data_IF_023820995811
#
_entry.id   IF_023820995811
#
_cell.length_a   1.000
_cell.length_b   1.000
_cell.length_c   1.000
_cell.angle_alpha   90.00
_cell.angle_beta   90.00
_cell.angle_gamma   90.00
#
_symmetry.space_group_name_H-M   'P 1'
#
loop_
_entity.id
_entity.type
_entity.pdbx_description
1 polymer ?
#
# COMPACT_ATOMS: atom_id res chain seq x y z
N UNK A 1 31.43 0.84 -12.62
CA UNK A 1 31.33 1.94 -11.32
C UNK A 1 30.75 1.23 -10.20
N UNK A 2 31.02 1.40 -9.07
CA UNK A 2 30.57 0.76 -8.52
C UNK A 2 29.37 1.65 -7.47
N UNK A 3 27.97 1.89 -8.07
CA UNK A 3 27.05 2.95 -7.33
C UNK A 3 27.41 2.83 -5.94
N UNK A 4 27.20 3.86 -5.11
CA UNK A 4 27.34 4.12 -3.64
C UNK A 4 25.57 3.53 -3.32
N UNK A 5 25.82 2.83 -2.56
CA UNK A 5 24.47 2.17 -1.90
C UNK A 5 23.74 3.17 -1.23
N UNK A 6 22.54 3.50 -1.35
CA UNK A 6 21.91 4.28 -1.00
C UNK A 6 21.88 4.06 0.24
N UNK A 7 21.41 5.02 1.02
CA UNK A 7 20.88 5.13 2.67
C UNK A 7 19.87 5.58 3.29
N UNK A 8 18.85 4.76 3.95
CA UNK A 8 17.99 4.91 4.51
C UNK A 8 17.90 4.63 6.10
N UNK A 9 17.28 5.38 6.61
CA UNK A 9 16.77 5.45 8.09
C UNK A 9 16.04 3.92 8.50
N UNK A 10 14.93 3.84 7.06
CA UNK A 10 14.06 2.62 7.38
C UNK A 10 13.92 1.87 6.05
N UNK A 11 14.11 0.71 5.79
CA UNK A 11 13.60 0.57 4.46
C UNK A 11 12.34 -1.12 4.88
N UNK A 12 11.07 -0.78 4.32
CA UNK A 12 10.33 -1.58 3.77
C UNK A 12 10.11 -2.80 2.69
N UNK A 13 9.88 -3.83 3.09
CA UNK A 13 9.74 -4.66 1.90
C UNK A 13 8.19 -4.96 1.91
N UNK A 14 7.58 -4.82 1.00
CA UNK A 14 6.39 -5.14 0.66
C UNK A 14 5.35 -3.56 0.75
N UNK A 15 4.53 -3.60 -0.20
CA UNK A 15 3.90 -2.00 -0.24
C UNK A 15 2.27 -2.53 0.08
N UNK A 16 1.72 -3.44 1.00
CA UNK A 16 1.20 -3.56 1.61
C UNK A 16 0.47 -2.82 2.38
N UNK A 17 -0.61 -3.21 3.41
CA UNK A 17 -1.67 -2.25 4.16
C UNK A 17 -0.40 -2.21 5.63
N UNK A 18 -0.28 -3.13 5.83
CA UNK A 18 1.30 -2.77 7.07
C UNK A 18 2.77 -2.43 6.26
N UNK A 19 3.20 -2.52 5.59
CA UNK A 19 4.15 -1.72 4.41
C UNK A 19 3.74 -0.23 4.23
N UNK A 20 3.00 0.24 3.65
CA UNK A 20 2.96 1.48 3.63
C UNK A 20 2.74 2.59 4.51
N UNK A 21 1.62 1.84 5.98
CA UNK A 21 1.43 2.36 6.64
C UNK A 21 3.17 2.62 7.29
N UNK A 22 3.63 1.51 7.71
CA UNK A 22 5.16 1.47 8.11
C UNK A 22 5.95 2.68 7.27
N UNK A 23 5.61 2.97 6.15
CA UNK A 23 6.87 3.60 5.24
C UNK A 23 5.96 4.83 5.80
N UNK A 24 5.20 5.40 5.54
CA UNK A 24 4.25 6.60 6.04
C UNK A 24 4.16 7.29 7.37
N UNK A 25 4.29 6.39 8.42
CA UNK A 25 4.89 6.71 9.33
C UNK A 25 5.89 7.20 10.09
N UNK A 26 6.90 6.25 9.53
CA UNK A 26 8.31 6.67 9.44
C UNK A 26 8.62 7.80 8.68
N UNK A 27 8.01 8.57 7.63
CA UNK A 27 8.40 9.58 6.72
C UNK A 27 7.55 10.78 7.69
N UNK A 28 6.59 10.26 8.36
CA UNK A 28 6.33 11.75 8.70
C UNK A 28 6.85 11.84 10.34
N UNK A 29 7.60 10.91 10.81
CA UNK A 29 8.19 10.89 11.90
C UNK A 29 9.67 11.66 11.58
N UNK A 30 10.06 12.21 10.50
CA UNK A 30 11.14 12.94 9.90
C UNK A 30 12.55 11.95 9.49
N UNK A 31 12.00 10.41 9.21
CA UNK A 31 13.14 9.52 8.63
C UNK A 31 13.23 9.62 6.83
N UNK A 32 14.18 9.29 6.75
CA UNK A 32 14.33 9.24 5.66
C UNK A 32 14.16 7.24 5.16
N UNK A 33 12.94 7.33 3.87
CA UNK A 33 12.12 6.17 3.98
C UNK A 33 12.51 5.17 2.50
N UNK A 34 13.33 3.87 2.63
CA UNK A 34 12.62 3.25 1.21
C UNK A 34 11.44 2.22 1.18
N UNK A 35 10.72 2.59 0.46
CA UNK A 35 9.74 0.97 0.15
C UNK A 35 9.72 0.25 -1.19
N UNK A 36 9.77 -0.88 -0.91
CA UNK A 36 10.34 -2.18 -1.98
C UNK A 36 9.03 -2.71 -2.30
N UNK A 37 8.08 -2.70 -3.25
CA UNK A 37 7.35 -3.78 -3.76
C UNK A 37 7.27 -3.65 -5.26
N UNK A 38 7.38 -5.47 -5.36
CA UNK A 38 7.56 -6.27 -6.42
C UNK A 38 6.20 -6.11 -7.41
N UNK A 39 4.86 -5.25 -7.19
CA UNK A 39 3.74 -5.64 -7.85
C UNK A 39 3.21 -3.99 -8.01
N UNK A 40 2.25 -3.78 -7.79
CA UNK A 40 1.31 -2.36 -7.34
C UNK A 40 1.33 -2.08 -5.78
N UNK A 41 1.80 -0.86 -5.27
CA UNK A 41 1.57 -0.64 -3.83
C UNK A 41 0.40 -0.57 -3.36
N UNK A 42 0.32 -1.07 -2.12
CA UNK A 42 -1.61 -1.41 -1.97
C UNK A 42 -1.62 -3.20 -1.40
N UNK A 43 -0.45 -3.60 -2.08
CA UNK A 43 -0.73 -5.05 -1.94
C UNK A 43 -1.81 -6.02 -2.18
N UNK A 44 -1.95 -7.34 -1.83
CA UNK A 44 -3.02 -8.07 -2.27
C UNK A 44 -4.75 -7.40 -1.63
N UNK A 45 -4.33 -6.69 -0.48
CA UNK A 45 -5.58 -6.07 0.14
C UNK A 45 -6.30 -5.33 -0.43
N UNK A 46 -5.57 -4.03 -1.19
CA UNK A 46 -5.99 -3.25 -1.79
C UNK A 46 -6.11 -3.63 -3.23
N UNK A 47 -5.28 -4.39 -4.06
CA UNK A 47 -5.75 -4.75 -5.05
C UNK A 47 -6.15 -6.22 -5.50
N UNK A 48 -6.59 -6.79 -4.82
CA UNK A 48 -6.83 -8.29 -5.47
C UNK A 48 -8.10 -8.87 -4.12
N UNK A 49 -7.75 -8.57 -2.70
CA UNK A 49 -8.33 -8.49 -1.96
C UNK A 49 -9.64 -7.97 -1.06
N UNK A 50 -9.33 -7.07 -0.37
CA UNK A 50 -10.55 -6.57 0.96
C UNK A 50 -11.21 -5.21 0.14
N UNK A 51 -10.49 -4.73 -0.53
CA UNK A 51 -11.01 -3.74 -1.74
C UNK A 51 -12.02 -4.28 -3.07
N UNK A 52 -11.41 -5.09 -3.18
CA UNK A 52 -12.48 -5.71 -4.12
C UNK A 52 -13.63 -6.90 -3.64
N UNK A 53 -13.51 -7.21 -2.88
CA UNK A 53 -14.29 -7.59 -1.68
C UNK A 53 -15.46 -7.39 -1.60
N UNK A 54 -15.14 -5.80 -0.95
CA UNK A 54 -16.21 -4.79 -0.52
C UNK A 54 -17.03 -4.25 -1.16
N UNK A 55 -16.16 -3.79 -2.70
CA UNK A 55 -17.06 -3.22 -3.65
C UNK A 55 -18.05 -4.27 -4.29
N UNK A 56 -18.07 -5.45 -4.14
CA UNK A 56 -18.85 -6.97 -4.75
C UNK A 56 -20.08 -7.03 -3.53
N UNK A 57 -19.70 -6.66 -2.30
CA UNK A 57 -20.38 -6.72 -1.05
C UNK A 57 -21.26 -5.84 -1.13
N UNK A 58 -20.71 -4.45 -1.59
CA UNK A 58 -21.48 -3.75 -1.32
C UNK A 58 -22.70 -3.47 -3.25
N UNK A 59 -22.37 -4.07 -3.78
CA UNK A 59 -23.63 -4.38 -4.97
C UNK A 59 -24.79 -5.10 -5.01
N UNK A 60 -23.86 -6.32 -3.94
CA UNK A 60 -24.92 -7.11 -3.47
C UNK A 60 -26.14 -6.78 -2.51
N UNK A 61 -25.35 -5.74 -1.78
CA UNK A 61 -26.21 -4.84 -0.75
C UNK A 61 -27.28 -4.20 -1.48
N UNK A 62 -26.96 -3.54 -2.87
CA UNK A 62 -27.59 -2.62 -3.11
C UNK A 62 -29.05 -3.67 -3.90
N UNK A 63 -28.45 -5.16 -4.38
CA UNK A 63 -29.37 -5.60 -5.00
C UNK A 63 -30.52 -6.33 -3.90
N UNK A 64 -30.14 -6.57 -2.60
CA UNK A 64 -31.04 -6.90 -1.47
C UNK A 64 -32.34 -5.62 -1.40
N UNK A 65 -31.71 -4.69 -1.45
CA UNK A 65 -32.26 -3.48 -0.63
C UNK A 65 -33.57 -3.28 -2.08
N UNK A 66 -32.96 -3.00 -3.03
CA UNK A 66 -33.73 -2.98 -4.43
C UNK A 66 -35.16 -4.26 -4.27
N UNK A 67 -34.50 -5.90 -3.60
CA UNK A 67 -35.21 -6.37 -3.72
C UNK A 67 -36.18 -6.80 -2.57
N UNK A 68 -36.31 -6.04 -1.76
CA UNK A 68 -36.90 -5.81 -0.31
C UNK A 68 -37.35 -4.77 -0.03
N UNK A 69 -37.52 -3.50 -1.33
CA UNK A 69 -37.95 -1.88 -1.20
C UNK A 69 -39.74 -2.16 -0.61
N UNK A 70 -40.35 -3.13 -1.43
CA UNK A 70 -41.76 -3.51 -1.34
C UNK A 70 -41.98 -3.31 -0.07
N UNK A 71 -41.32 -4.09 1.29
CA UNK A 71 -41.36 -4.24 2.20
C UNK A 71 -41.32 -2.84 3.39
N UNK A 72 -40.81 -1.40 2.47
CA UNK A 72 -40.98 -0.76 2.79
C UNK A 72 -42.07 0.63 1.81
N UNK A 73 -42.88 -0.21 1.36
CA UNK A 73 -43.74 0.52 0.74
C UNK A 73 -43.27 1.53 -0.41
N UNK A 74 -41.91 0.46 -1.09
CA UNK A 74 -41.22 1.36 -2.33
C UNK A 74 -41.66 0.39 -3.44
N UNK A 75 -42.17 0.43 -4.54
CA UNK A 75 -42.40 -0.08 -5.77
C UNK A 75 -40.87 -0.26 -6.27
N UNK A 76 -40.38 -1.03 -6.19
CA UNK A 76 -38.81 -1.38 -7.37
C UNK A 76 -39.40 -3.09 -8.73
N UNK A 77 -38.64 -2.96 -9.53
CA UNK A 77 -38.80 -3.55 -10.46
C UNK A 77 -37.95 -4.54 -9.95
N UNK A 78 -37.75 -5.79 -10.67
CA UNK A 78 -37.32 -7.04 -10.44
C UNK A 78 -35.98 -6.79 -11.06
N UNK A 79 -34.63 -6.64 -9.83
CA UNK A 79 -33.36 -6.09 -10.27
C UNK A 79 -32.86 -7.50 -10.63
N UNK A 80 -31.39 -7.06 -11.96
CA UNK A 80 -31.02 -7.40 -12.60
C UNK A 80 -29.33 -6.66 -12.60
N UNK A 81 -28.90 -8.06 -12.68
CA UNK A 81 -27.02 -7.55 -12.03
C UNK A 81 -26.54 -7.58 -13.15
N UNK A 82 -25.85 -6.11 -14.22
CA UNK A 82 -25.13 -6.36 -14.79
C UNK A 82 -23.35 -6.59 -14.55
N UNK A 83 -22.84 -7.48 -14.21
CA UNK A 83 -21.95 -8.00 -13.61
C UNK A 83 -20.85 -7.19 -14.39
N UNK A 84 -20.45 -6.78 -15.67
CA UNK A 84 -19.69 -6.23 -16.07
C UNK A 84 -19.48 -4.61 -15.64
N UNK A 85 -20.61 -4.11 -15.30
CA UNK A 85 -20.63 -2.38 -14.21
C UNK A 85 -19.88 -2.79 -13.54
N UNK A 86 -20.52 -3.89 -12.54
CA UNK A 86 -19.92 -4.12 -11.48
C UNK A 86 -18.55 -4.21 -10.96
N UNK A 87 -18.22 -5.07 -12.27
CA UNK A 87 -16.23 -5.19 -12.36
C UNK A 87 -16.15 -3.55 -12.59
N UNK A 88 -16.40 -3.06 -13.28
CA UNK A 88 -16.01 -1.67 -13.78
C UNK A 88 -16.25 -0.44 -12.82
N UNK A 89 -16.97 -0.96 -11.98
CA UNK A 89 -16.80 -0.26 -10.77
C UNK A 89 -16.14 -0.17 -9.80
N UNK A 90 -15.80 -1.61 -9.29
CA UNK A 90 -14.65 -2.20 -8.42
C UNK A 90 -13.30 -1.79 -8.75
N UNK A 91 -12.77 -1.77 -10.11
CA UNK A 91 -11.52 -1.25 -10.73
C UNK A 91 -11.06 -0.29 -10.43
N UNK A 92 -12.46 0.80 -10.79
CA UNK A 92 -12.43 2.19 -10.88
C UNK A 92 -11.68 2.52 -9.74
N UNK A 93 -12.53 1.98 -7.91
CA UNK A 93 -12.56 1.80 -6.71
C UNK A 93 -10.71 1.72 -6.35
N UNK A 94 -9.98 0.44 -6.70
CA UNK A 94 -9.27 0.15 -7.16
C UNK A 94 -7.52 1.13 -7.98
N UNK A 95 -8.27 1.75 -8.52
CA UNK A 95 -7.19 2.31 -9.34
C UNK A 95 -7.32 4.04 -9.01
N UNK A 96 -8.14 4.58 -8.29
CA UNK A 96 -8.06 5.28 -7.16
C UNK A 96 -7.06 5.59 -6.25
N UNK A 97 -7.67 4.45 -5.39
CA UNK A 97 -7.11 4.33 -4.03
C UNK A 97 -5.34 4.22 -4.38
N UNK A 98 -5.10 3.41 -5.70
CA UNK A 98 -3.64 2.89 -6.01
C UNK A 98 -2.93 4.59 -6.28
N UNK A 99 -4.02 4.95 -7.18
CA UNK A 99 -3.13 6.94 -7.71
C UNK A 99 -2.96 7.33 -6.17
N UNK A 100 -4.02 7.24 -5.62
CA UNK A 100 -4.09 8.15 -4.15
C UNK A 100 -2.48 7.61 -3.13
N UNK A 101 -2.75 6.47 -3.28
CA UNK A 101 -1.96 5.53 -2.58
C UNK A 101 -0.27 6.45 -2.93
N UNK A 102 0.08 6.07 -4.50
CA UNK A 102 1.48 6.65 -5.24
C UNK A 102 1.28 8.03 -5.31
N UNK A 103 0.20 8.54 -4.79
CA UNK A 103 0.76 10.30 -4.68
C UNK A 103 0.68 10.66 -3.24
N UNK A 104 0.25 9.77 -2.15
CA UNK A 104 0.89 10.19 -0.66
C UNK A 104 2.46 9.62 -0.37
N UNK A 105 2.75 8.78 -1.27
CA UNK A 105 4.42 8.01 -1.18
C UNK A 105 4.92 8.96 -1.82
N UNK A 106 4.63 9.20 -2.80
CA UNK A 106 5.18 11.53 -3.68
C UNK A 106 5.57 12.45 -2.60
N UNK A 107 4.17 12.46 -1.58
CA UNK A 107 4.32 13.63 -0.67
C UNK A 107 4.84 13.99 0.46
N UNK A 108 5.20 12.22 0.72
CA UNK A 108 6.18 12.32 1.72
C UNK A 108 7.17 12.08 1.47
N UNK A 109 8.02 12.12 0.50
CA UNK A 109 9.10 11.97 0.15
C UNK A 109 10.03 10.48 0.53
N UNK A 110 8.77 9.28 0.08
CA UNK A 110 9.46 8.08 0.28
C UNK A 110 9.79 7.03 -1.00
N UNK A 111 11.68 6.95 -0.81
CA UNK A 111 11.75 6.27 -2.11
C UNK A 111 10.86 5.34 -2.52
N UNK A 112 10.47 5.54 -3.39
CA UNK A 112 9.36 3.79 -3.78
C UNK A 112 10.55 2.89 -4.97
N UNK A 113 10.82 1.72 -4.91
CA UNK A 113 11.15 0.70 -5.87
C UNK A 113 10.11 -0.11 -5.96
N UNK A 114 10.14 -0.12 -6.80
CA UNK A 114 9.59 -1.34 -8.01
C UNK A 114 10.48 -2.80 -8.30
N UNK A 115 10.51 -3.39 -7.10
CA UNK A 115 11.63 -4.17 -7.78
C UNK A 115 11.30 -5.89 -6.49
N UNK A 116 11.73 -6.96 -6.37
CA UNK A 116 11.48 -8.00 -5.17
C UNK A 116 12.84 -7.81 -4.14
N UNK A 117 12.48 -6.89 -2.94
CA UNK A 117 13.54 -7.00 -1.93
C UNK A 117 13.69 -8.45 -1.66
N UNK A 118 15.14 -8.64 -1.00
CA UNK A 118 15.48 -9.17 0.40
C UNK A 118 16.28 -9.07 0.68
N UNK A 119 16.63 -9.68 1.79
CA UNK A 119 17.24 -9.34 3.04
C UNK A 119 18.84 -10.11 2.87
N UNK A 120 19.85 -9.01 2.89
CA UNK A 120 21.15 -9.57 2.69
C UNK A 120 21.91 -9.80 4.02
N UNK A 121 23.59 -9.15 4.15
CA UNK A 121 24.22 -9.12 5.36
C UNK A 121 23.56 -8.21 5.63
N UNK A 122 24.41 -7.54 6.69
CA UNK A 122 24.96 -6.37 7.70
C UNK A 122 23.93 -4.91 7.32
N UNK A 123 22.35 -5.40 7.72
CA UNK A 123 21.51 -4.53 7.38
C UNK A 123 21.52 -4.20 5.56
N UNK A 124 21.95 -4.85 4.72
CA UNK A 124 21.38 -4.98 3.22
C UNK A 124 20.19 -5.15 3.03
N UNK A 125 19.80 -4.71 1.58
CA UNK A 125 18.39 -4.88 1.37
C UNK A 125 19.08 -5.31 -0.19
N UNK A 126 18.94 -6.56 -0.88
CA UNK A 126 18.79 -6.46 -1.89
C UNK A 126 18.03 -6.15 -2.96
N UNK A 127 17.61 -5.49 -3.84
CA UNK A 127 16.17 -4.99 -4.98
C UNK A 127 16.86 -5.46 -6.30
N UNK A 128 15.90 -6.37 -7.08
CA UNK A 128 16.25 -7.05 -8.45
C UNK A 128 14.98 -6.07 -8.85
N UNK A 129 15.70 -4.77 -9.36
CA UNK A 129 14.42 -3.65 -10.10
C UNK A 129 13.70 -4.49 -11.31
N UNK A 130 12.27 -4.16 -11.31
CA UNK A 130 10.90 -4.38 -11.98
C UNK A 130 11.67 -4.01 -13.72
N UNK A 131 12.23 -3.05 -13.84
CA UNK A 131 13.06 -2.46 -15.22
C UNK A 131 14.51 -3.36 -14.87
N UNK A 132 14.67 -4.06 -14.71
CA UNK A 132 16.37 -4.89 -14.41
C UNK A 132 17.15 -4.35 -13.91
N UNK A 133 18.40 -5.43 -13.45
CA UNK A 133 19.14 -5.20 -12.91
C UNK A 133 19.32 -4.79 -11.08
N UNK A 134 20.02 -5.19 -10.44
CA UNK A 134 20.16 -4.80 -8.92
C UNK A 134 20.75 -3.85 -8.06
N UNK A 135 19.97 -3.22 -7.39
CA UNK A 135 20.64 -2.37 -6.57
C UNK A 135 20.91 -2.75 -5.07
N UNK A 136 21.61 -2.40 -4.41
CA UNK A 136 21.89 -2.71 -2.80
C UNK A 136 21.59 -1.21 -2.29
N UNK A 137 20.57 -1.42 -1.14
CA UNK A 137 20.13 -0.38 -0.38
C UNK A 137 20.69 -0.83 1.31
N UNK A 138 21.05 0.32 1.56
CA UNK A 138 21.41 0.16 3.30
C UNK A 138 20.81 0.54 4.29
N UNK A 139 20.59 0.26 5.46
CA UNK A 139 19.95 1.06 6.80
C UNK A 139 20.71 1.34 7.43
N UNK A 140 20.89 2.78 7.75
CA UNK A 140 22.15 3.33 8.28
C UNK A 140 21.69 3.06 9.57
N UNK A 141 23.10 2.36 9.98
CA UNK A 141 22.97 1.68 11.90
C UNK A 141 23.04 3.52 12.31
N UNK A 142 21.86 4.19 12.26
CA UNK A 142 22.02 5.52 13.20
C UNK A 142 22.79 5.08 15.07
N UNK A 143 23.70 5.55 14.81
CA UNK A 143 23.88 5.54 16.70
C UNK A 143 22.61 6.16 17.28
N UNK A 144 22.44 5.49 18.28
CA UNK A 144 21.15 5.55 18.97
C UNK A 144 20.92 6.79 19.59
N UNK A 145 20.28 7.98 18.83
CA UNK A 145 19.87 9.17 19.10
C UNK A 145 18.35 8.57 19.44
N UNK A 146 18.69 8.49 20.54
CA UNK A 146 16.78 8.44 21.44
C UNK A 146 15.79 9.91 20.57
N UNK A 147 15.44 9.85 19.79
CA UNK A 147 14.00 10.56 19.45
C UNK A 147 13.43 10.32 20.78
N UNK A 148 13.18 11.03 21.80
CA UNK A 148 12.18 11.07 21.97
C UNK A 148 10.87 12.19 21.65
N UNK A 149 9.85 11.46 20.90
CA UNK A 149 9.14 11.92 20.58
C UNK A 149 8.40 12.66 21.68
N UNK A 150 7.46 13.54 21.58
CA UNK A 150 6.86 14.38 22.44
C UNK A 150 6.16 13.76 23.46
N UNK A 151 5.79 11.86 23.62
CA UNK A 151 5.58 11.48 24.39
C UNK A 151 5.93 10.17 24.89
N UNK A 152 7.24 9.80 24.77
CA UNK A 152 8.19 9.01 25.26
C UNK A 152 7.78 7.44 24.87
N UNK A 153 7.09 7.19 23.79
CA UNK A 153 6.75 5.84 23.49
C UNK A 153 8.04 5.42 22.14
N UNK A 154 8.51 4.46 22.98
CA UNK A 154 9.37 3.63 21.71
C UNK A 154 8.82 2.91 21.26
N UNK A 155 9.06 3.22 19.55
CA UNK A 155 8.68 2.28 18.69
C UNK A 155 10.11 1.61 18.34
N UNK A 156 9.79 -0.02 18.61
CA UNK A 156 11.05 -1.00 17.88
C UNK A 156 10.45 -1.70 16.55
N UNK A 157 10.88 -1.14 15.54
CA UNK A 157 10.82 -2.51 14.15
C UNK A 157 11.66 -2.59 14.30
#
# INVERSE_FOLDING_TARGET
>A
MVRTAEQFDLVVIGGGPGGYAAAFYGASAGLSVALVERDTIGGTCLNRGCIPAKAFLETAAVHRHVTHAPDFGISAGTPVVNFAVAQKRKQTIVDTLVKGLTGLTKSKKVTYLLGTGSLGAQHIVDVQLAAGGTQQIHREQGTQQRHTGPQGKRVLC
#
